data_IF_011338448700
#
_entry.id   IF_011338448700
#
_cell.length_a   1.000
_cell.length_b   1.000
_cell.length_c   1.000
_cell.angle_alpha   90.00
_cell.angle_beta   90.00
_cell.angle_gamma   90.00
#
_symmetry.space_group_name_H-M   'P 1'
#
loop_
_entity.id
_entity.type
_entity.pdbx_description
1 polymer ?
#
# COMPACT_ATOMS: atom_id res chain seq x y z
N UNK A 1 -12.68 9.09 -1.78
CA UNK A 1 -12.79 8.57 -0.40
C UNK A 1 -12.60 7.25 0.22
N UNK A 2 -11.70 7.15 1.41
CA UNK A 2 -11.37 5.67 1.05
C UNK A 2 -12.66 4.81 1.66
N UNK A 3 -12.19 3.68 0.79
CA UNK A 3 -13.26 2.62 0.98
C UNK A 3 -13.18 2.01 1.52
N UNK A 4 -11.86 1.06 2.14
CA UNK A 4 -11.60 0.29 3.68
C UNK A 4 -10.12 0.57 3.68
N UNK A 5 -10.18 0.07 4.97
CA UNK A 5 -8.77 -0.25 5.67
C UNK A 5 -8.42 -1.48 5.98
N UNK A 6 -7.45 -2.36 6.24
CA UNK A 6 -7.02 -3.94 6.62
C UNK A 6 -5.60 -4.08 7.05
N UNK A 7 -5.91 -4.58 8.55
CA UNK A 7 -4.90 -4.63 9.49
C UNK A 7 -4.79 -6.28 9.47
N UNK A 8 -3.18 -6.39 9.55
CA UNK A 8 -2.21 -7.20 9.61
C UNK A 8 -1.06 -7.02 10.71
N UNK A 9 -0.95 -8.54 11.60
CA UNK A 9 -0.27 -8.06 12.71
C UNK A 9 1.11 -8.82 12.74
N UNK A 10 2.04 -8.25 12.95
CA UNK A 10 3.33 -9.56 12.60
C UNK A 10 4.64 -9.16 13.40
N UNK A 11 4.67 -9.85 14.51
CA UNK A 11 5.70 -10.28 15.89
C UNK A 11 5.37 -8.70 16.23
N UNK A 12 4.03 -8.44 16.82
CA UNK A 12 3.49 -7.19 17.44
C UNK A 12 3.42 -6.38 16.51
N UNK A 13 4.06 -5.84 15.25
CA UNK A 13 4.23 -4.57 14.50
C UNK A 13 2.81 -4.68 14.01
N UNK A 14 2.41 -3.89 13.80
CA UNK A 14 1.20 -3.71 12.84
C UNK A 14 0.85 -2.81 11.94
N UNK A 15 0.49 -3.61 10.85
CA UNK A 15 1.00 -2.86 9.38
C UNK A 15 -0.75 -2.49 8.96
N UNK A 16 -1.29 -1.59 8.45
CA UNK A 16 -2.56 -1.17 8.01
C UNK A 16 -2.26 -0.73 6.91
N UNK A 17 -2.92 -1.48 6.25
CA UNK A 17 -3.09 -1.28 4.19
C UNK A 17 -4.66 -0.61 3.76
N UNK A 18 -4.15 0.15 2.62
CA UNK A 18 -5.17 1.07 2.14
C UNK A 18 -5.34 0.78 0.67
N UNK A 19 -5.83 0.81 -0.14
CA UNK A 19 -6.34 0.86 -1.77
C UNK A 19 -7.26 1.95 -1.93
N UNK A 20 -6.28 2.56 -3.26
CA UNK A 20 -7.41 3.81 -3.84
C UNK A 20 -6.85 3.51 -4.88
N UNK A 21 -8.07 4.03 -5.75
CA UNK A 21 -8.37 4.39 -7.08
C UNK A 21 -7.42 5.84 -7.57
N UNK A 22 -6.66 5.96 -8.64
CA UNK A 22 -6.23 7.52 -8.23
C UNK A 22 -5.69 7.49 -10.12
N UNK A 23 -6.15 8.68 -10.27
CA UNK A 23 -5.92 9.03 -11.92
C UNK A 23 -4.38 9.95 -12.53
N UNK A 24 -4.02 10.23 -11.50
CA UNK A 24 -3.16 11.39 -10.89
C UNK A 24 -1.97 11.03 -9.77
N UNK A 25 -0.66 11.98 -10.30
CA UNK A 25 0.53 11.53 -9.34
C UNK A 25 0.15 12.19 -7.84
N UNK A 26 -0.81 13.72 -8.72
CA UNK A 26 -0.98 14.32 -7.19
C UNK A 26 -1.35 14.18 -6.27
N UNK A 27 -2.81 13.35 -6.57
CA UNK A 27 -3.26 12.09 -5.29
C UNK A 27 -2.58 11.78 -4.69
N UNK A 28 -1.79 10.76 -5.16
CA UNK A 28 -0.61 10.53 -4.53
C UNK A 28 0.24 11.27 -3.37
N UNK A 29 0.86 12.27 -3.16
CA UNK A 29 1.40 13.04 -2.43
C UNK A 29 0.19 13.57 -1.53
N UNK A 30 -0.99 14.13 -1.57
CA UNK A 30 -2.48 14.41 -1.01
C UNK A 30 -2.49 13.09 -0.18
N UNK A 31 -3.01 11.70 -0.17
CA UNK A 31 -3.06 10.80 0.02
C UNK A 31 -2.14 10.60 1.27
N UNK A 32 -0.56 10.47 0.87
CA UNK A 32 0.45 10.18 1.58
C UNK A 32 0.22 11.33 3.03
N UNK A 33 0.21 12.58 2.48
CA UNK A 33 0.10 13.49 3.39
C UNK A 33 -0.77 13.67 4.22
N UNK A 34 -1.97 13.06 4.11
CA UNK A 34 -2.81 12.93 4.95
C UNK A 34 -2.84 11.76 5.61
N UNK A 35 -2.60 10.43 5.22
CA UNK A 35 -2.43 9.30 6.40
C UNK A 35 -0.96 9.36 6.99
N UNK A 36 -0.33 10.08 6.84
CA UNK A 36 0.91 10.88 8.00
C UNK A 36 0.50 11.45 8.51
N UNK A 37 -0.49 12.58 8.49
CA UNK A 37 -1.22 13.40 9.36
C UNK A 37 -2.24 12.09 10.42
N UNK A 38 -2.87 11.62 9.76
CA UNK A 38 -4.02 10.89 10.56
C UNK A 38 -2.68 9.73 11.28
N UNK A 39 -1.96 9.56 10.87
CA UNK A 39 -1.04 8.03 11.43
C UNK A 39 -0.18 8.94 12.13
N UNK A 40 0.26 9.92 13.14
CA UNK A 40 0.98 10.60 13.45
C UNK A 40 2.35 9.54 14.37
N UNK A 41 1.58 8.65 15.31
CA UNK A 41 2.37 8.03 15.56
C UNK A 41 3.02 6.42 14.79
N UNK A 42 2.76 6.40 13.70
CA UNK A 42 2.97 5.36 12.91
C UNK A 42 4.62 6.03 12.71
N UNK A 43 5.22 4.68 12.13
CA UNK A 43 7.07 4.85 12.09
C UNK A 43 7.57 5.04 10.93
N UNK A 44 6.32 4.73 9.87
CA UNK A 44 6.79 4.26 8.40
C UNK A 44 5.28 4.30 7.79
N UNK A 45 5.16 5.08 6.65
CA UNK A 45 3.95 5.52 5.58
C UNK A 45 4.73 4.96 4.81
N UNK A 46 4.57 3.47 3.86
CA UNK A 46 5.11 2.93 2.80
C UNK A 46 4.32 2.66 1.63
N UNK A 47 4.43 3.61 0.42
CA UNK A 47 3.33 2.81 -0.52
C UNK A 47 4.10 2.65 -2.14
N UNK A 48 3.29 1.87 -3.03
CA UNK A 48 3.62 2.02 -4.51
C UNK A 48 2.19 2.29 -4.85
N UNK A 49 2.45 2.81 -6.20
CA UNK A 49 1.20 3.05 -7.21
C UNK A 49 1.74 2.83 -8.96
N UNK A 50 0.45 2.88 -9.33
CA UNK A 50 1.00 2.86 -10.68
C UNK A 50 -0.28 3.14 -11.62
N UNK A 51 -0.26 4.21 -12.51
CA UNK A 51 -1.10 4.67 -13.53
C UNK A 51 -0.53 4.91 -14.82
N UNK A 52 -1.74 4.61 -15.37
CA UNK A 52 -1.62 5.22 -16.91
C UNK A 52 -2.60 5.80 -17.14
N UNK A 53 -2.17 6.93 -18.28
CA UNK A 53 -2.96 8.10 -18.45
C UNK A 53 -2.52 7.95 -19.59
N UNK A 54 -3.46 8.17 -20.99
CA UNK A 54 -3.31 9.07 -22.64
C UNK A 54 -1.78 7.37 -23.17
N UNK A 55 -1.98 5.78 -22.19
CA UNK A 55 -1.04 4.89 -22.94
C UNK A 55 0.20 5.39 -22.22
N UNK A 56 0.40 6.15 -21.19
CA UNK A 56 1.95 6.24 -20.61
C UNK A 56 1.80 6.12 -19.14
N UNK A 57 2.33 4.89 -18.74
CA UNK A 57 2.90 4.34 -17.72
C UNK A 57 3.35 5.21 -16.83
N UNK A 58 2.78 5.58 -15.39
CA UNK A 58 3.73 6.59 -14.30
C UNK A 58 3.51 5.87 -13.25
N UNK A 59 4.66 5.02 -12.77
CA UNK A 59 4.70 4.23 -11.48
C UNK A 59 5.86 4.71 -10.36
N UNK A 60 5.38 4.64 -9.08
CA UNK A 60 6.19 4.77 -8.12
C UNK A 60 6.28 4.22 -7.11
N UNK A 61 7.11 4.27 -6.12
CA UNK A 61 7.01 4.17 -4.39
C UNK A 61 8.12 4.64 -3.77
N UNK A 62 7.76 4.66 -1.99
CA UNK A 62 8.65 4.86 -1.39
C UNK A 62 8.80 3.96 -0.01
N UNK A 63 9.59 3.27 0.91
CA UNK A 63 10.24 2.81 1.79
C UNK A 63 9.90 3.70 2.98
N UNK A 64 9.92 5.23 2.54
CA UNK A 64 8.93 5.97 3.98
C UNK A 64 10.43 5.99 5.45
N UNK A 65 11.99 5.39 5.10
CA UNK A 65 12.69 5.56 5.99
C UNK A 65 12.56 3.98 6.63
N UNK A 66 11.62 2.67 5.91
CA UNK A 66 11.90 1.78 5.94
C UNK A 66 13.80 1.14 5.16
N UNK A 67 13.88 0.47 5.42
CA UNK A 67 15.15 -0.61 5.23
C UNK A 67 15.01 -0.45 3.21
N UNK A 68 16.00 -0.12 2.38
CA UNK A 68 15.51 0.10 1.00
C UNK A 68 15.09 -0.94 -0.05
N UNK A 69 14.19 -0.77 -0.51
CA UNK A 69 12.95 -2.01 -1.38
C UNK A 69 12.85 -3.26 -0.31
N UNK A 70 12.18 -3.16 1.11
CA UNK A 70 11.57 -3.78 1.78
C UNK A 70 10.34 -3.26 1.97
N UNK A 71 9.64 -2.37 1.40
CA UNK A 71 8.30 -2.06 1.77
C UNK A 71 7.92 -1.61 -0.09
N UNK A 72 7.99 -0.49 0.38
CA UNK A 72 7.66 0.36 -1.22
C UNK A 72 7.79 0.16 -2.30
N UNK A 73 8.98 -0.66 -2.35
CA UNK A 73 9.34 -1.59 -3.74
C UNK A 73 9.19 -2.70 -4.09
N UNK A 74 8.22 -3.67 -2.55
CA UNK A 74 7.38 -4.79 -2.67
C UNK A 74 5.92 -4.52 -2.66
N UNK A 75 5.78 -3.53 -2.74
CA UNK A 75 4.25 -3.18 -2.52
C UNK A 75 3.58 -2.80 -4.17
N UNK A 76 4.57 -2.02 -4.69
CA UNK A 76 4.69 -1.49 -6.02
C UNK A 76 4.86 -2.88 -7.55
N UNK A 77 6.06 -3.90 -6.75
CA UNK A 77 6.08 -5.17 -7.38
C UNK A 77 4.71 -5.79 -7.49
N UNK A 78 3.75 -5.75 -6.70
CA UNK A 78 2.95 -6.79 -6.08
C UNK A 78 1.58 -6.28 -7.41
N UNK A 79 1.31 -4.72 -7.13
CA UNK A 79 0.85 -3.97 -8.04
C UNK A 79 0.92 -4.41 -9.66
N UNK A 80 2.19 -4.25 -9.82
CA UNK A 80 2.76 -5.03 -11.55
C UNK A 80 2.25 -6.22 -11.66
N UNK A 81 2.71 -7.22 -10.26
CA UNK A 81 2.59 -8.84 -11.14
C UNK A 81 0.62 -9.38 -10.75
N UNK A 82 0.02 -8.01 -10.13
CA UNK A 82 -1.66 -8.20 -10.34
C UNK A 82 -2.31 -7.34 -11.51
N UNK A 83 -1.62 -7.34 -12.40
CA UNK A 83 -1.28 -6.41 -13.57
C UNK A 83 -2.78 -4.85 -13.72
N UNK A 84 -2.64 -4.31 -12.16
CA UNK A 84 -3.05 -3.51 -11.81
C UNK A 84 -2.79 -2.40 -12.02
N UNK A 85 -3.91 -1.25 -12.48
CA UNK A 85 -3.41 0.61 -12.64
C UNK A 85 -4.61 1.16 -12.31
N UNK A 86 -3.67 2.49 -12.25
CA UNK A 86 -4.70 3.69 -11.90
C UNK A 86 -5.23 3.25 -10.17
N UNK A 87 -4.12 3.09 -9.54
CA UNK A 87 -4.20 2.50 -8.06
C UNK A 87 -2.62 3.41 -7.91
N UNK A 88 -2.79 3.37 -5.63
CA UNK A 88 -2.25 3.66 -5.05
C UNK A 88 -2.59 2.16 -3.63
N UNK A 89 -1.63 2.07 -3.56
CA UNK A 89 -1.78 1.09 -2.09
C UNK A 89 -0.37 1.87 -0.92
N UNK A 90 -1.23 2.19 -0.02
CA UNK A 90 -0.74 2.78 1.02
C UNK A 90 -0.16 1.93 2.20
N UNK A 91 0.76 1.32 3.41
CA UNK A 91 1.00 0.62 4.12
C UNK A 91 1.18 1.08 5.43
N UNK A 92 0.53 1.66 6.34
CA UNK A 92 1.22 2.38 7.57
C UNK A 92 1.86 1.38 8.43
N UNK A 93 3.18 1.37 9.41
CA UNK A 93 3.37 0.32 10.54
C UNK A 93 3.85 1.33 11.21
N UNK A 94 3.31 0.73 12.27
CA UNK A 94 3.74 0.94 14.03
C UNK A 94 4.38 -0.35 14.22
N UNK A 95 5.29 -0.13 14.33
CA UNK A 95 6.54 -0.41 15.62
C UNK A 95 6.20 -1.14 16.76
N UNK A 96 6.01 -2.78 16.79
CA UNK A 96 5.73 -3.91 18.23
C UNK A 96 6.84 -3.96 18.90
N UNK A 97 8.03 -3.04 18.97
CA UNK A 97 9.19 -3.31 20.00
C UNK A 97 9.56 -4.56 19.37
N UNK A 98 9.87 -5.15 18.52
CA UNK A 98 10.73 -6.22 17.82
C UNK A 98 11.14 -6.06 16.44
N UNK A 99 12.01 -6.34 16.13
CA UNK A 99 13.24 -5.97 14.58
C UNK A 99 12.56 -7.37 14.05
N UNK A 100 11.97 -7.14 13.15
CA UNK A 100 11.55 -8.23 11.47
C UNK A 100 12.10 -8.61 10.78
N UNK A 101 13.87 -8.03 10.96
CA UNK A 101 14.85 -8.22 9.38
C UNK A 101 14.27 -8.16 8.22
N UNK A 102 15.00 -7.57 7.07
CA UNK A 102 14.74 -7.34 6.02
C UNK A 102 13.63 -8.37 5.27
N UNK A 103 13.90 -9.36 5.12
CA UNK A 103 12.77 -10.36 4.61
C UNK A 103 11.40 -10.90 5.67
N UNK A 104 11.41 -10.77 6.74
CA UNK A 104 10.35 -10.24 7.41
C UNK A 104 9.54 -9.14 7.23
N UNK A 105 9.98 -7.91 6.83
CA UNK A 105 9.55 -6.69 6.53
C UNK A 105 8.79 -7.03 4.82
N UNK A 106 9.54 -7.72 4.34
CA UNK A 106 9.20 -7.78 2.75
C UNK A 106 8.12 -8.61 2.95
N UNK A 107 7.72 -9.74 3.74
CA UNK A 107 6.60 -11.01 3.98
C UNK A 107 5.67 -9.70 4.60
N UNK A 108 5.78 -9.00 5.33
CA UNK A 108 4.75 -8.05 6.32
C UNK A 108 3.96 -7.15 5.15
N UNK A 109 5.01 -6.86 4.18
CA UNK A 109 4.52 -5.33 3.55
C UNK A 109 3.86 -6.05 2.41
N UNK A 110 3.90 -7.10 1.69
CA UNK A 110 3.63 -7.83 0.86
C UNK A 110 2.05 -8.23 0.93
N UNK A 111 2.32 -9.61 2.32
CA UNK A 111 0.63 -9.94 2.89
C UNK A 111 -0.06 -8.83 3.04
N UNK A 112 0.12 -7.75 3.56
CA UNK A 112 -0.52 -6.47 3.96
C UNK A 112 -1.15 -5.95 2.54
N UNK A 113 -0.69 -5.09 1.93
CA UNK A 113 -0.93 -4.77 0.15
C UNK A 113 -1.35 -5.66 -0.58
N UNK A 114 -1.63 -7.11 0.10
CA UNK A 114 -2.39 -8.21 -1.05
C UNK A 114 -3.17 -8.28 -0.36
N UNK A 115 -3.83 -8.05 0.55
CA UNK A 115 -5.07 -8.37 1.55
C UNK A 115 -5.73 -7.51 1.24
N UNK A 116 -5.58 -5.87 0.82
CA UNK A 116 -6.12 -4.56 0.58
C UNK A 116 -6.39 -4.65 -1.31
N UNK A 117 -5.74 -5.00 -1.65
CA UNK A 117 -5.84 -5.48 -3.47
C UNK A 117 -7.18 -6.70 -3.32
N UNK A 118 -6.83 -7.79 -3.27
CA UNK A 118 -7.82 -8.66 -3.04
C UNK A 118 -9.23 -8.23 -2.54
N UNK A 119 -9.74 -7.92 -1.51
CA UNK A 119 -10.68 -7.66 -1.00
C UNK A 119 -11.36 -6.49 -1.77
N UNK A 120 -10.77 -5.46 -2.45
CA UNK A 120 -11.15 -4.68 -3.48
C UNK A 120 -11.56 -5.67 -4.97
N UNK A 121 -10.66 -6.60 -5.17
CA UNK A 121 -11.04 -7.18 -6.36
C UNK A 121 -12.52 -8.10 -6.36
N UNK A 122 -12.50 -8.49 -4.97
CA UNK A 122 -13.84 -9.26 -4.37
C UNK A 122 -15.20 -8.06 -4.88
N UNK A 123 -14.94 -7.05 -4.03
CA UNK A 123 -15.83 -6.03 -3.82
C UNK A 123 -16.18 -5.74 -5.12
N UNK A 124 -15.19 -5.53 -6.05
CA UNK A 124 -15.45 -5.04 -7.56
C UNK A 124 -16.19 -6.17 -8.56
N UNK A 125 -15.88 -7.81 -8.27
CA UNK A 125 -17.07 -8.75 -8.57
C UNK A 125 -18.65 -8.44 -8.33
N UNK A 126 -18.96 -8.37 -6.88
CA UNK A 126 -19.85 -8.33 -6.52
C UNK A 126 -20.98 -7.25 -7.02
N UNK A 127 -20.41 -5.60 -7.23
CA UNK A 127 -20.87 -4.92 -7.46
C UNK A 127 -21.47 -5.42 -9.28
N UNK A 128 -20.19 -6.28 -9.66
CA UNK A 128 -20.56 -6.54 -10.96
C UNK A 128 -21.79 -7.38 -11.29
N UNK A 129 -22.18 -8.21 -10.71
CA UNK A 129 -23.00 -9.46 -10.60
C UNK A 129 -24.41 -8.73 -10.14
N UNK A 130 -24.47 -8.21 -9.83
CA UNK A 130 -25.85 -7.24 -9.00
C UNK A 130 -26.39 -6.44 -10.08
#
# INVERSE_FOLDING_TARGET
MIKQSFEVVFKKSTFISYFFEINDKTKVREIHAWLKKEHKKAKHVCYGYLIINNGVENGGFSDDGEPSNSAGKVIYDLIRIKNLTNILVVVVRYFGGTLLGFGGLQKAYRQSAKLAIDNYLEGKKYDKNS
#
